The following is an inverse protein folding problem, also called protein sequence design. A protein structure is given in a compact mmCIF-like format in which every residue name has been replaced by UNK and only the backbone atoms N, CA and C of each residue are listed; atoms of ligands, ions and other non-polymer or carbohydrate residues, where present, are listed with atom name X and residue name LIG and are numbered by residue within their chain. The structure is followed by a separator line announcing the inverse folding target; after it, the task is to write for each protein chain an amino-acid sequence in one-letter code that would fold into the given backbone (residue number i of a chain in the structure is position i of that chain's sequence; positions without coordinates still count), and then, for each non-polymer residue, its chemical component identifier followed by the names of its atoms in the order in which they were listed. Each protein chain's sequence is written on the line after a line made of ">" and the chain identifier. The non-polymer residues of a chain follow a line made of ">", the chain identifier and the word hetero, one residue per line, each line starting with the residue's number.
data_IF_476785767081
#
_entry.id   IF_476785767081
#
_cell.length_a   1.000
_cell.length_b   1.000
_cell.length_c   1.000
_cell.angle_alpha   90.00
_cell.angle_beta   90.00
_cell.angle_gamma   90.00
#
_symmetry.space_group_name_H-M   'P 1'
#
loop_
_entity.id
_entity.type
_entity.pdbx_description
1 polymer ?
#
# COMPACT_ATOMS: atom_id res chain seq x y z
N UNK A 1 3.05 14.18 4.54
CA UNK A 1 4.02 12.69 4.15
C UNK A 1 2.67 12.42 2.53
N UNK A 2 3.29 12.28 1.74
CA UNK A 2 2.72 11.85 0.39
C UNK A 2 1.98 10.17 1.17
N UNK A 3 1.89 9.71 1.54
CA UNK A 3 1.49 8.30 2.54
C UNK A 3 0.31 8.49 3.35
N UNK A 4 -0.04 9.86 3.72
CA UNK A 4 -1.11 10.44 4.41
C UNK A 4 -2.19 10.68 3.87
N UNK A 5 -2.15 10.96 2.75
CA UNK A 5 -3.28 11.11 1.56
C UNK A 5 -4.07 9.98 1.57
N UNK A 6 -3.51 8.17 0.81
CA UNK A 6 -4.12 7.60 0.58
C UNK A 6 -4.13 6.46 1.46
N UNK A 7 -3.93 6.35 2.56
CA UNK A 7 -4.62 5.23 3.69
C UNK A 7 -5.27 6.00 4.70
N UNK A 8 -5.74 7.56 4.85
CA UNK A 8 -7.01 7.97 5.80
C UNK A 8 -5.80 8.13 6.56
N UNK A 9 -5.13 9.42 7.13
CA UNK A 9 -4.21 9.57 8.55
C UNK A 9 -4.07 8.78 9.34
N UNK A 10 -5.63 8.58 10.21
CA UNK A 10 -5.53 8.02 11.56
C UNK A 10 -5.21 6.34 11.36
N UNK A 11 -5.56 5.38 10.02
CA UNK A 11 -5.49 4.07 9.72
C UNK A 11 -3.26 3.85 10.01
N UNK A 12 -3.09 4.81 8.90
CA UNK A 12 -1.79 5.24 8.49
C UNK A 12 -0.80 5.28 9.92
N UNK A 13 -1.47 6.10 10.76
CA UNK A 13 -0.11 6.39 12.21
C UNK A 13 -0.30 5.33 12.82
N UNK A 14 -2.10 4.78 13.10
CA UNK A 14 -1.75 3.93 13.94
C UNK A 14 -0.88 2.32 13.19
N UNK A 15 -1.06 1.70 12.41
CA UNK A 15 -0.49 0.65 11.80
C UNK A 15 1.38 0.98 11.56
N UNK A 16 1.93 2.27 11.47
CA UNK A 16 3.25 2.72 11.66
C UNK A 16 3.44 3.22 12.64
N UNK A 17 2.63 3.19 13.75
CA UNK A 17 3.44 3.26 15.09
C UNK A 17 3.72 2.16 15.39
N UNK A 18 2.49 1.10 15.30
CA UNK A 18 2.67 -0.30 15.71
C UNK A 18 3.12 -0.69 15.10
N UNK A 19 4.00 -0.76 14.12
CA UNK A 19 4.74 -2.31 12.85
C UNK A 19 5.66 -0.81 11.75
N UNK A 20 6.70 -0.64 12.42
CA UNK A 20 7.10 0.11 11.41
C UNK A 20 8.29 -0.34 10.70
N UNK A 21 8.82 -1.97 10.78
CA UNK A 21 9.23 -2.78 9.37
C UNK A 21 8.01 -2.74 8.52
N UNK A 22 7.33 -2.14 8.02
CA UNK A 22 6.53 -2.56 7.11
C UNK A 22 6.13 -2.16 5.83
N UNK A 23 6.41 -2.51 4.62
CA UNK A 23 6.24 -1.88 2.90
C UNK A 23 4.65 -2.10 2.76
N UNK A 24 3.97 -1.07 2.99
CA UNK A 24 2.45 -0.76 2.31
C UNK A 24 2.42 -0.79 0.72
N UNK A 25 1.24 -1.79 0.51
CA UNK A 25 0.83 -1.71 -0.91
C UNK A 25 -0.76 -0.91 -0.97
N UNK A 26 -0.75 -0.17 -1.98
CA UNK A 26 -2.19 0.25 -2.23
C UNK A 26 -2.74 -0.02 -3.59
N UNK A 27 -4.32 -0.21 -4.09
CA UNK A 27 -4.65 -0.66 -5.64
C UNK A 27 -3.45 0.45 -6.31
N UNK A 28 -3.18 1.21 -6.34
CA UNK A 28 -2.68 2.04 -7.32
C UNK A 28 -1.17 1.54 -7.01
N UNK A 29 -1.02 1.60 -5.95
CA UNK A 29 1.02 1.07 -5.93
C UNK A 29 0.70 -0.35 -6.48
N UNK A 30 0.46 -1.59 -6.30
CA UNK A 30 -0.18 -2.23 -7.21
C UNK A 30 0.14 -2.28 -8.28
N UNK A 31 -0.87 -1.26 -9.08
CA UNK A 31 -1.11 -1.15 -10.55
C UNK A 31 0.48 -0.81 -11.20
N UNK A 32 0.60 0.34 -10.24
CA UNK A 32 1.82 0.62 -10.98
C UNK A 32 3.29 0.60 -10.74
N UNK A 33 3.68 -0.52 -9.82
CA UNK A 33 4.96 -0.72 -8.86
C UNK A 33 6.13 -0.99 -9.84
N UNK A 34 5.74 -1.29 -11.02
CA UNK A 34 7.11 -1.28 -12.24
C UNK A 34 7.67 -0.16 -12.02
N UNK A 35 6.61 1.07 -12.50
CA UNK A 35 6.87 2.40 -12.95
C UNK A 35 7.09 2.96 -11.65
N UNK A 36 6.88 3.28 -10.34
CA UNK A 36 6.18 3.69 -9.27
C UNK A 36 8.14 3.31 -8.67
N UNK A 37 8.17 1.83 -8.00
CA UNK A 37 9.16 1.57 -7.59
C UNK A 37 10.41 0.72 -8.27
N UNK A 38 10.14 0.14 -9.05
CA UNK A 38 11.27 -0.92 -9.90
C UNK A 38 11.72 0.80 -10.70
N UNK A 39 11.60 1.30 -11.71
CA UNK A 39 12.07 2.13 -12.59
C UNK A 39 12.54 3.74 -11.64
N UNK A 40 11.37 3.84 -10.77
CA UNK A 40 11.43 4.98 -9.97
C UNK A 40 12.65 5.56 -9.40
N UNK A 41 12.83 3.62 -8.44
CA UNK A 41 14.32 3.61 -7.20
C UNK A 41 15.41 3.09 -8.47
N UNK A 42 15.30 3.25 -9.28
CA UNK A 42 16.37 2.42 -10.26
C UNK A 42 16.51 1.18 -10.21
N UNK A 43 15.91 0.44 -9.60
CA UNK A 43 16.09 -1.29 -9.10
C UNK A 43 16.09 -2.68 -10.70
N UNK A 44 15.79 -1.74 -11.81
CA UNK A 44 15.86 -2.45 -13.00
C UNK A 44 17.48 -2.04 -13.49
N UNK A 45 17.88 -1.01 -13.32
CA UNK A 45 19.50 -0.57 -13.25
C UNK A 45 20.61 -1.01 -12.86
N UNK A 46 20.10 -0.99 -11.49
CA UNK A 46 21.03 -1.21 -10.37
C UNK A 46 20.23 -2.52 -9.57
N UNK A 47 19.85 -3.51 -9.41
CA UNK A 47 19.18 -4.62 -8.94
C UNK A 47 19.75 -4.74 -7.29
N UNK A 48 21.09 -4.58 -7.38
CA UNK A 48 21.58 -4.32 -5.33
C UNK A 48 20.94 -3.39 -4.88
N UNK A 49 20.23 -2.31 -5.48
CA UNK A 49 19.30 -1.21 -4.62
C UNK A 49 18.30 -1.83 -3.85
N UNK A 50 17.83 -3.22 -4.42
CA UNK A 50 16.76 -3.80 -3.88
C UNK A 50 17.57 -4.40 -2.62
N UNK A 51 18.38 -4.50 -2.11
CA UNK A 51 18.67 -4.78 -0.84
C UNK A 51 18.68 -3.95 -0.06
N UNK A 52 19.22 -2.69 -0.54
CA UNK A 52 19.72 -1.56 0.14
C UNK A 52 18.53 -0.87 0.92
N UNK A 53 17.58 -1.22 -0.36
CA UNK A 53 16.09 -0.18 0.29
C UNK A 53 15.33 -0.79 0.91
N UNK A 54 15.49 -2.19 1.12
CA UNK A 54 14.16 -3.18 1.64
C UNK A 54 15.09 -4.06 2.70
N UNK A 55 16.03 -4.18 3.16
CA UNK A 55 16.65 -4.96 4.30
C UNK A 55 16.13 -4.95 5.47
N UNK A 56 15.76 -3.32 5.73
CA UNK A 56 14.41 -3.05 7.30
C UNK A 56 13.16 -3.45 7.32
N UNK A 57 12.52 -4.06 5.68
CA UNK A 57 11.29 -4.38 5.92
C UNK A 57 11.30 -5.98 6.04
N UNK A 58 10.49 -5.96 6.98
CA UNK A 58 9.77 -7.43 7.61
C UNK A 58 8.55 -7.96 7.27
N UNK A 59 8.02 -7.25 6.25
CA UNK A 59 6.27 -7.67 5.78
C UNK A 59 5.84 -6.53 4.67
N UNK A 60 4.96 -7.09 4.38
CA UNK A 60 4.62 -6.40 3.18
C UNK A 60 3.15 -6.82 3.06
N UNK A 61 2.15 -5.02 3.53
CA UNK A 61 0.74 -5.05 4.21
C UNK A 61 -0.12 -4.57 2.23
N UNK A 62 -0.71 -5.21 1.89
CA UNK A 62 -1.76 -4.30 1.20
C UNK A 62 -3.00 -4.29 1.25
N UNK A 63 -3.39 -2.96 1.86
CA UNK A 63 -4.55 -1.95 1.81
C UNK A 63 -5.03 -2.30 0.80
N UNK A 64 -6.83 -2.76 0.98
CA UNK A 64 -7.50 -3.15 -0.57
C UNK A 64 -8.46 -2.06 -0.14
N UNK A 65 -8.81 -1.25 -1.28
CA UNK A 65 -9.61 -0.76 -1.14
C UNK A 65 -11.09 -1.14 -2.47
N UNK A 66 -10.48 -1.44 -3.20
CA UNK A 66 -11.67 -2.26 -4.45
C UNK A 66 -11.17 -3.81 -4.38
N UNK A 67 -11.84 -5.43 -3.54
CA UNK A 67 -11.12 -6.30 -3.80
C UNK A 67 -10.94 -6.63 -5.69
N UNK A 68 -10.08 -7.17 -6.01
CA UNK A 68 -10.02 -8.00 -7.21
C UNK A 68 -9.04 -8.65 -7.46
N UNK A 69 -9.32 -10.02 -7.95
CA UNK A 69 -8.56 -11.03 -8.12
C UNK A 69 -7.01 -11.21 -8.69
N UNK A 70 -7.38 -10.18 -9.80
CA UNK A 70 -6.02 -9.50 -10.53
C UNK A 70 -4.98 -8.73 -9.88
N UNK A 71 -5.27 -7.49 -8.84
CA UNK A 71 -4.46 -7.04 -8.03
C UNK A 71 -4.37 -7.75 -6.65
N UNK A 72 -5.05 -8.54 -6.23
CA UNK A 72 -4.33 -9.93 -4.89
C UNK A 72 -3.17 -10.59 -5.55
N UNK A 73 -3.11 -11.53 -6.98
CA UNK A 73 -2.21 -12.41 -7.63
C UNK A 73 -1.07 -10.91 -7.49
N UNK A 74 -1.04 -9.66 -8.96
CA UNK A 74 0.04 -9.11 -9.09
C UNK A 74 0.41 -8.97 -7.13
N UNK A 75 -0.54 -8.27 -6.56
CA UNK A 75 0.44 -8.22 -4.64
C UNK A 75 1.15 -9.22 -4.73
N UNK A 76 0.89 -10.62 -4.76
CA UNK A 76 1.66 -11.85 -4.59
C UNK A 76 3.17 -11.75 -5.32
N UNK A 77 3.03 -11.09 -6.39
CA UNK A 77 4.14 -10.90 -7.44
C UNK A 77 5.00 -10.08 -6.62
N UNK A 78 4.37 -8.81 -6.28
CA UNK A 78 5.33 -7.82 -5.41
C UNK A 78 5.77 -8.61 -4.81
N UNK A 79 4.82 -9.04 -3.28
CA UNK A 79 5.42 -9.54 -2.61
C UNK A 79 6.97 -10.61 -2.85
N UNK A 80 6.89 -11.30 -3.38
CA UNK A 80 7.55 -12.22 -4.33
C UNK A 80 8.80 -11.81 -4.18
N UNK A 81 8.68 -10.68 -5.49
CA UNK A 81 9.87 -9.94 -6.25
C UNK A 81 10.83 -8.97 -4.44
N UNK A 82 10.24 -8.83 -3.28
CA UNK A 82 10.64 -7.58 -2.46
C UNK A 82 11.01 -8.84 -1.42
N UNK A 83 10.78 -10.37 -1.20
CA UNK A 83 11.36 -11.18 -0.63
C UNK A 83 10.63 -10.84 0.67
N UNK A 84 9.28 -10.40 0.82
CA UNK A 84 8.93 -9.94 1.97
C UNK A 84 7.28 -10.85 2.05
N UNK A 85 7.07 -11.70 3.03
CA UNK A 85 5.91 -12.42 3.33
C UNK A 85 4.40 -10.74 3.37
N UNK A 86 3.65 -11.60 2.49
CA UNK A 86 2.32 -10.65 2.06
C UNK A 86 1.74 -10.39 2.84
N UNK A 87 1.07 -9.35 4.22
CA UNK A 87 -0.31 -9.32 4.68
C UNK A 87 -1.24 -8.74 3.84
N UNK A 88 -2.82 -9.15 3.54
CA UNK A 88 -3.68 -8.59 2.62
C UNK A 88 -4.75 -7.96 3.77
N UNK A 89 -5.23 -6.33 3.85
CA UNK A 89 -6.22 -6.24 4.13
C UNK A 89 -7.02 -5.24 4.18
N UNK A 90 -8.61 -5.61 3.73
CA UNK A 90 -9.43 -4.82 2.78
C UNK A 90 -10.22 -3.93 4.26
N UNK A 91 -9.68 -2.64 3.47
CA UNK A 91 -9.66 -0.89 4.69
C UNK A 91 -10.94 -0.37 4.00
N UNK A 92 -11.64 -0.86 2.47
CA UNK A 92 -13.09 0.21 2.12
C UNK A 92 -12.56 1.24 1.65
N UNK A 93 -13.79 2.51 1.53
CA UNK A 93 -13.20 3.83 1.14
C UNK A 93 -12.63 4.57 2.52
N UNK A 94 -12.41 4.58 3.23
CA UNK A 94 -12.39 5.14 5.00
C UNK A 94 -13.05 6.86 4.90
N UNK A 95 -12.70 7.40 4.77
CA UNK A 95 -13.51 8.71 4.89
C UNK A 95 -14.16 9.21 4.25
N UNK A 96 -14.74 8.55 2.66
CA UNK A 96 -15.10 8.92 1.52
C UNK A 96 -16.47 8.62 2.12
N UNK A 97 -16.89 7.25 2.47
CA UNK A 97 -18.08 6.81 2.89
C UNK A 97 -18.92 7.50 3.77
N UNK A 98 -17.89 7.95 5.04
CA UNK A 98 -18.65 8.55 6.20
C UNK A 98 -18.52 10.01 5.55
N UNK A 99 -17.72 10.93 4.98
CA UNK A 99 -18.01 12.08 4.61
C UNK A 99 -19.22 11.89 3.70
N UNK A 100 -19.74 11.19 2.69
CA UNK A 100 -20.52 10.80 1.90
C UNK A 100 -22.22 11.05 2.16
N UNK A 101 -21.82 9.89 3.85
CA UNK A 101 -22.97 9.62 4.87
C UNK A 101 -23.43 10.81 5.51
N UNK A 102 -22.30 11.89 6.04
CA UNK A 102 -22.85 13.40 6.53
C UNK A 102 -23.42 14.50 5.63
N UNK A 103 -22.95 14.53 4.31
CA UNK A 103 -23.75 15.49 3.68
C UNK A 103 -25.04 14.66 3.08
N UNK A 104 -25.36 13.09 3.37
CA UNK A 104 -26.56 13.07 2.77
C UNK A 104 -27.29 13.69 4.08
N UNK A 105 -27.28 12.82 5.35
CA UNK A 105 -27.76 13.35 6.44
C UNK A 105 -27.79 14.77 6.42
N UNK A 106 -26.85 15.68 6.31
CA UNK A 106 -27.28 17.15 6.11
C UNK A 106 -28.05 17.79 4.88
N UNK A 107 -28.14 17.18 4.01
CA UNK A 107 -28.84 17.54 2.93
C UNK A 107 -30.82 17.08 3.27
N UNK A 108 -30.85 15.83 4.47
CA UNK A 108 -32.05 15.36 4.65
C UNK A 108 -32.77 16.41 5.71
#
# INVERSE_FOLDING_TARGET
>A
HCYEMFAGAATFEQLADEQPATFFLTDWLVRNFERAVVRGLGLDRFPDLKAVYFQNYERLLYLVQFPSNALLEKAREIAQYLDLPLQVRVVGMGELEARLADLVEAAA
#
